data_IF_055530668193
#
_entry.id   IF_055530668193
#
_cell.length_a   1.000
_cell.length_b   1.000
_cell.length_c   1.000
_cell.angle_alpha   90.00
_cell.angle_beta   90.00
_cell.angle_gamma   90.00
#
_symmetry.space_group_name_H-M   'P 1'
#
loop_
_entity.id
_entity.type
_entity.pdbx_description
1 polymer ?
#
# COMPACT_ATOMS: atom_id res chain seq x y z
N UNK A 1 14.40 -20.93 31.06
CA UNK A 1 14.38 -19.52 30.13
C UNK A 1 15.46 -19.71 29.29
N UNK A 2 15.10 -20.27 28.02
CA UNK A 2 15.95 -20.29 26.64
C UNK A 2 15.77 -18.65 25.66
N UNK A 3 16.74 -17.59 26.13
CA UNK A 3 16.45 -16.49 25.07
C UNK A 3 16.45 -17.23 23.74
N UNK A 4 14.99 -17.40 22.81
CA UNK A 4 15.30 -17.36 21.64
C UNK A 4 16.04 -16.31 21.48
N UNK A 5 16.88 -16.31 20.43
CA UNK A 5 17.53 -15.26 19.63
C UNK A 5 16.24 -15.46 18.41
N UNK A 6 15.95 -14.06 18.68
CA UNK A 6 14.72 -13.71 17.46
C UNK A 6 15.47 -12.84 16.69
N UNK A 7 16.45 -13.66 15.87
CA UNK A 7 17.21 -12.88 14.56
C UNK A 7 15.90 -12.08 13.85
N UNK A 8 16.35 -10.55 14.26
CA UNK A 8 16.07 -9.30 13.74
C UNK A 8 16.11 -9.09 12.07
N UNK A 9 16.63 -10.26 11.52
CA UNK A 9 16.75 -9.90 9.97
C UNK A 9 15.64 -9.86 8.95
N UNK A 10 14.36 -9.90 9.37
CA UNK A 10 13.40 -9.59 8.84
C UNK A 10 12.80 -7.97 8.87
N UNK A 11 13.05 -7.20 10.12
CA UNK A 11 13.36 -6.07 10.29
C UNK A 11 14.24 -5.13 9.54
N UNK A 12 15.46 -6.03 9.33
CA UNK A 12 16.80 -5.42 8.49
C UNK A 12 16.75 -5.03 7.26
N UNK A 13 15.76 -6.03 6.69
CA UNK A 13 15.46 -5.55 5.02
C UNK A 13 14.44 -4.62 5.04
N UNK A 14 13.55 -4.31 5.74
CA UNK A 14 12.41 -3.70 6.06
C UNK A 14 13.26 -2.21 6.09
N UNK A 15 14.59 -1.62 6.74
CA UNK A 15 14.82 -0.96 7.11
C UNK A 15 15.69 -0.58 5.83
N UNK A 16 16.41 -1.46 5.35
CA UNK A 16 17.17 -1.83 4.06
C UNK A 16 16.65 -0.85 2.69
N UNK A 17 15.24 -1.18 2.95
CA UNK A 17 14.57 -0.76 1.85
C UNK A 17 13.99 0.53 2.23
N UNK A 18 13.62 0.91 3.65
CA UNK A 18 13.33 2.49 3.61
C UNK A 18 14.60 3.50 3.28
N UNK A 19 16.26 3.00 3.27
CA UNK A 19 17.26 3.78 2.99
C UNK A 19 16.96 3.63 1.58
N UNK A 20 16.79 2.84 0.45
CA UNK A 20 16.79 2.77 -0.93
C UNK A 20 15.43 3.68 -1.00
N UNK A 21 14.47 3.62 -0.94
CA UNK A 21 13.47 4.60 -1.22
C UNK A 21 14.11 5.88 -0.97
N UNK A 22 14.30 6.17 0.53
CA UNK A 22 15.06 7.79 0.80
C UNK A 22 16.00 8.28 -0.13
N UNK A 23 17.23 6.91 -0.64
CA UNK A 23 18.08 7.49 -1.62
C UNK A 23 17.60 7.61 -3.06
N UNK A 24 16.58 6.44 -3.71
CA UNK A 24 15.75 7.35 -4.56
C UNK A 24 14.99 8.47 -4.72
N UNK A 25 13.93 8.90 -3.66
CA UNK A 25 14.00 10.36 -3.73
C UNK A 25 15.01 11.71 -3.73
N UNK A 26 15.88 11.23 -3.15
CA UNK A 26 17.35 12.52 -3.07
C UNK A 26 17.77 12.07 -4.83
N UNK A 27 17.90 11.15 -5.53
CA UNK A 27 18.21 11.35 -6.57
C UNK A 27 17.33 11.58 -7.75
N UNK A 28 15.91 11.49 -7.73
CA UNK A 28 14.84 11.79 -8.34
C UNK A 28 15.00 13.21 -9.15
N UNK A 29 15.46 14.47 -8.24
CA UNK A 29 15.70 15.45 -8.94
C UNK A 29 17.25 15.39 -10.27
N UNK A 30 18.38 15.25 -9.75
CA UNK A 30 19.40 14.93 -10.20
C UNK A 30 19.70 14.08 -11.15
N UNK A 31 19.40 12.51 -10.84
CA UNK A 31 19.79 11.19 -11.46
C UNK A 31 18.65 10.43 -11.61
N UNK A 32 17.93 10.62 -12.16
CA UNK A 32 16.32 10.04 -12.84
C UNK A 32 16.66 8.88 -13.06
N UNK A 33 17.76 8.06 -13.53
CA UNK A 33 17.69 6.39 -14.26
C UNK A 33 18.37 5.79 -12.36
N UNK A 34 19.42 6.64 -11.41
CA UNK A 34 19.46 5.92 -10.64
C UNK A 34 18.40 5.98 -9.13
N UNK A 35 17.65 6.80 -9.30
CA UNK A 35 16.71 7.04 -8.49
C UNK A 35 15.54 6.00 -8.91
N UNK A 36 15.30 5.63 -10.30
CA UNK A 36 13.88 4.43 -10.50
C UNK A 36 14.76 3.24 -10.45
N UNK A 37 16.07 3.08 -10.44
CA UNK A 37 16.29 2.08 -9.93
C UNK A 37 16.49 1.29 -8.86
N UNK A 38 16.97 2.20 -7.36
CA UNK A 38 16.39 2.49 -6.37
C UNK A 38 15.36 2.00 -6.04
N UNK A 39 14.59 2.69 -6.53
CA UNK A 39 12.62 2.63 -6.04
C UNK A 39 12.46 1.18 -6.81
N UNK A 40 12.81 0.82 -7.55
CA UNK A 40 12.36 -0.70 -8.09
C UNK A 40 12.66 -1.37 -7.30
N UNK A 41 14.04 -1.45 -6.76
CA UNK A 41 14.64 -1.98 -6.02
C UNK A 41 14.04 -2.10 -4.40
N UNK A 42 14.12 -0.94 -3.94
CA UNK A 42 12.76 -1.03 -2.87
C UNK A 42 12.24 -1.90 -2.92
N UNK A 43 10.79 -1.57 -4.00
CA UNK A 43 9.97 -2.21 -4.09
C UNK A 43 9.57 -3.78 -4.20
N UNK A 44 10.57 -4.39 -4.75
CA UNK A 44 10.73 -5.44 -5.22
C UNK A 44 11.36 -6.27 -3.80
N UNK A 45 12.52 -5.92 -2.94
CA UNK A 45 12.65 -6.31 -1.95
C UNK A 45 11.24 -6.87 -1.13
N UNK A 46 10.49 -5.79 -1.21
CA UNK A 46 9.26 -6.35 -0.46
C UNK A 46 8.92 -7.44 -0.62
N UNK A 47 8.39 -8.19 -2.05
CA UNK A 47 8.35 -9.54 -2.10
C UNK A 47 9.03 -10.43 -1.49
N UNK A 48 10.22 -10.75 -1.61
CA UNK A 48 11.62 -11.24 -1.12
C UNK A 48 11.03 -11.32 0.80
N UNK A 49 11.18 -10.26 1.37
CA UNK A 49 11.00 -9.96 2.60
C UNK A 49 9.36 -10.64 3.35
N UNK A 50 8.68 -10.21 2.36
CA UNK A 50 7.35 -11.07 3.18
C UNK A 50 7.72 -12.47 2.88
N UNK A 51 8.36 -12.88 1.80
CA UNK A 51 8.43 -14.78 1.67
C UNK A 51 9.40 -15.02 2.93
N UNK A 52 10.73 -14.25 2.84
CA UNK A 52 11.69 -14.72 4.08
C UNK A 52 11.19 -14.53 5.17
N UNK A 53 10.38 -13.76 5.95
CA UNK A 53 10.06 -13.64 7.16
C UNK A 53 8.87 -15.04 7.22
N UNK A 54 8.16 -15.41 6.44
CA UNK A 54 7.53 -16.64 6.19
C UNK A 54 7.97 -17.92 6.21
N UNK A 55 9.01 -18.26 5.35
CA UNK A 55 9.98 -19.39 5.50
C UNK A 55 10.36 -19.75 6.75
N UNK A 56 10.99 -18.31 7.67
CA UNK A 56 11.88 -18.36 8.61
C UNK A 56 10.96 -18.33 9.87
N UNK A 57 9.83 -18.20 9.89
CA UNK A 57 8.54 -18.29 10.73
C UNK A 57 9.13 -17.46 11.95
N UNK A 58 9.73 -15.89 11.75
CA UNK A 58 9.58 -14.74 11.92
C UNK A 58 9.24 -13.27 11.78
N UNK A 59 7.93 -13.88 11.14
CA UNK A 59 6.96 -12.63 11.05
C UNK A 59 6.15 -11.84 12.29
N UNK A 60 6.99 -10.73 12.32
CA UNK A 60 6.38 -9.80 13.48
C UNK A 60 5.01 -8.77 13.20
N UNK A 61 4.15 -8.73 13.95
CA UNK A 61 2.99 -7.62 13.69
C UNK A 61 3.62 -6.07 13.16
N UNK A 62 4.73 -6.13 13.86
CA UNK A 62 5.64 -4.56 13.81
C UNK A 62 6.13 -4.48 12.16
N UNK A 63 6.32 -5.70 12.00
CA UNK A 63 7.33 -5.92 10.26
C UNK A 63 6.28 -5.78 9.29
N UNK A 64 4.96 -6.30 9.74
CA UNK A 64 4.24 -6.07 8.56
C UNK A 64 3.45 -4.84 8.71
N UNK A 65 3.04 -4.29 9.63
CA UNK A 65 2.79 -2.83 10.05
C UNK A 65 3.96 -1.67 9.20
N UNK A 66 5.31 -1.62 9.62
CA UNK A 66 6.10 -1.21 9.00
C UNK A 66 6.39 -1.19 7.42
N UNK A 67 6.23 -2.10 7.05
CA UNK A 67 6.37 -2.72 5.70
C UNK A 67 5.39 -1.81 4.50
N UNK A 68 3.79 -2.37 5.23
CA UNK A 68 2.35 -1.22 4.97
C UNK A 68 2.78 0.09 4.36
N UNK A 69 3.43 0.26 5.85
CA UNK A 69 3.99 2.13 6.40
C UNK A 69 4.72 2.32 5.12
N UNK A 70 5.75 1.93 4.94
CA UNK A 70 7.13 2.33 4.13
C UNK A 70 6.30 2.17 2.49
N UNK A 71 5.74 1.04 2.19
CA UNK A 71 5.24 1.26 0.70
C UNK A 71 4.55 2.46 0.24
N UNK A 72 3.57 2.83 1.48
CA UNK A 72 2.72 4.13 1.13
C UNK A 72 3.12 5.47 1.19
N UNK A 73 4.20 5.64 2.01
CA UNK A 73 5.30 6.76 2.11
C UNK A 73 6.10 6.40 0.94
N UNK A 74 6.68 5.46 0.32
CA UNK A 74 7.61 5.37 -1.16
C UNK A 74 6.47 5.78 -1.96
N UNK A 75 5.46 5.54 -2.25
CA UNK A 75 4.21 5.89 -3.21
C UNK A 75 4.29 7.37 -2.89
N UNK A 76 3.74 7.85 -2.17
CA UNK A 76 3.48 8.97 -1.72
C UNK A 76 4.65 10.45 -1.93
N UNK A 77 5.99 10.16 -2.21
CA UNK A 77 6.79 10.61 -2.35
C UNK A 77 7.08 10.86 -4.10
N UNK A 78 6.61 9.73 -4.79
CA UNK A 78 7.10 9.59 -6.13
C UNK A 78 5.56 10.34 -6.73
N UNK A 79 5.11 10.48 -5.92
CA UNK A 79 3.84 10.95 -6.55
C UNK A 79 3.93 12.65 -6.19
N UNK A 80 3.99 12.81 -5.41
CA UNK A 80 5.00 14.44 -5.11
C UNK A 80 5.74 14.61 -6.32
N UNK A 81 6.72 13.96 -6.44
CA UNK A 81 7.48 14.37 -7.39
C UNK A 81 6.76 14.18 -8.61
N UNK A 82 6.05 13.84 -9.34
CA UNK A 82 5.34 13.37 -10.43
C UNK A 82 4.55 14.74 -10.40
N UNK A 83 3.98 15.58 -9.48
CA UNK A 83 3.03 16.78 -8.81
C UNK A 83 4.08 17.79 -9.53
N UNK A 84 5.47 17.51 -9.35
CA UNK A 84 6.10 18.49 -9.82
C UNK A 84 6.81 18.67 -11.16
N UNK A 85 6.91 17.36 -11.75
CA UNK A 85 7.20 17.41 -13.17
C UNK A 85 5.86 17.51 -13.95
N UNK A 86 4.56 17.04 -13.52
CA UNK A 86 3.36 17.07 -14.38
C UNK A 86 2.29 17.88 -13.48
N UNK A 87 2.66 19.64 -13.19
CA UNK A 87 1.72 20.72 -12.25
C UNK A 87 0.35 20.04 -12.40
N UNK A 88 -0.21 20.48 -14.26
CA UNK A 88 -1.55 20.41 -14.26
C UNK A 88 -2.23 19.13 -14.03
N UNK A 89 -1.48 17.85 -13.80
CA UNK A 89 -2.03 17.00 -12.77
C UNK A 89 -1.99 16.44 -11.67
N UNK A 90 -1.51 17.54 -10.61
CA UNK A 90 -1.44 17.63 -9.23
C UNK A 90 -2.70 17.33 -8.40
N UNK A 91 -4.02 17.43 -8.91
CA UNK A 91 -5.30 17.35 -7.77
C UNK A 91 -5.23 15.48 -8.39
N UNK A 92 -5.05 15.41 -9.37
CA UNK A 92 -5.55 13.65 -9.44
C UNK A 92 -3.91 12.95 -8.38
N UNK A 93 -2.86 13.56 -8.57
CA UNK A 93 -1.93 12.93 -8.07
C UNK A 93 -2.36 12.73 -6.27
N UNK A 94 -3.09 14.08 -5.95
CA UNK A 94 -3.30 14.43 -4.48
C UNK A 94 -4.43 13.70 -4.26
N UNK A 95 -5.65 13.43 -5.06
CA UNK A 95 -6.51 12.72 -4.71
C UNK A 95 -6.00 10.89 -4.75
N UNK A 96 -5.61 10.38 -5.20
CA UNK A 96 -4.78 9.42 -5.51
C UNK A 96 -3.75 9.35 -4.32
N UNK A 97 -2.97 9.75 -3.75
CA UNK A 97 -2.21 9.53 -2.68
C UNK A 97 -3.64 9.43 -1.16
N UNK A 98 -4.14 10.23 -1.32
CA UNK A 98 -5.47 10.89 -0.05
C UNK A 98 -6.04 9.72 0.15
N UNK A 99 -6.89 9.43 -1.23
CA UNK A 99 -7.74 7.77 -1.18
C UNK A 99 -6.53 6.58 -0.81
N UNK A 100 -5.40 6.48 -0.86
CA UNK A 100 -4.67 5.38 -0.70
C UNK A 100 -4.63 5.26 0.65
N UNK A 101 -3.81 6.52 1.45
CA UNK A 101 -3.83 6.54 2.76
C UNK A 101 -4.83 6.11 3.00
N UNK A 102 -5.94 7.32 2.89
CA UNK A 102 -7.36 6.96 3.87
C UNK A 102 -8.13 5.97 3.96
N UNK A 103 -8.00 5.25 2.83
CA UNK A 103 -8.56 3.71 2.78
C UNK A 103 -7.70 2.47 3.81
N UNK A 104 -6.87 2.78 3.61
CA UNK A 104 -6.08 1.71 4.26
C UNK A 104 -5.75 1.91 5.60
N UNK A 105 -5.67 3.40 6.13
CA UNK A 105 -5.99 3.61 7.46
C UNK A 105 -7.02 3.47 8.16
N UNK A 106 -8.26 3.42 7.52
CA UNK A 106 -9.38 3.08 8.41
C UNK A 106 -9.80 1.65 8.01
N UNK A 107 -9.01 1.19 7.27
CA UNK A 107 -9.14 -0.50 7.35
C UNK A 107 -8.60 -1.14 8.43
N UNK A 108 -7.45 -0.56 8.31
CA UNK A 108 -6.37 -1.03 10.18
C UNK A 108 -6.74 -0.85 10.80
N UNK A 109 -6.98 0.23 10.88
CA UNK A 109 -8.32 0.79 12.49
C UNK A 109 -9.33 -0.22 12.70
N UNK A 110 -10.52 -0.59 11.26
CA UNK A 110 -11.80 -1.53 11.35
C UNK A 110 -10.87 -2.52 11.76
N UNK A 111 -10.07 -3.17 11.19
CA UNK A 111 -9.27 -4.41 11.61
C UNK A 111 -8.93 -4.24 12.68
N UNK A 112 -8.15 -3.64 13.34
CA UNK A 112 -7.60 -3.45 15.08
C UNK A 112 -9.07 -3.66 15.91
N UNK A 113 -10.23 -2.64 15.65
CA UNK A 113 -11.03 -2.76 16.49
C UNK A 113 -12.25 -4.09 16.21
N UNK A 114 -12.49 -4.47 15.40
CA UNK A 114 -12.72 -6.41 15.51
C UNK A 114 -12.12 -7.29 16.05
N UNK A 115 -10.66 -7.13 16.32
CA UNK A 115 -9.62 -8.13 16.67
C UNK A 115 -9.97 -7.58 18.34
N UNK A 116 -10.20 -6.15 18.85
CA UNK A 116 -10.72 -6.18 20.64
C UNK A 116 -12.19 -6.96 20.52
N UNK A 117 -13.03 -6.81 19.82
CA UNK A 117 -14.34 -7.08 19.60
C UNK A 117 -15.00 -8.55 19.67
N UNK A 118 -14.29 -9.50 19.95
CA UNK A 118 -14.22 -10.79 19.73
C UNK A 118 -15.15 -11.93 19.41
N UNK A 119 -16.04 -11.49 19.70
CA UNK A 119 -17.13 -12.54 19.83
C UNK A 119 -18.60 -11.91 19.18
N UNK A 120 -18.84 -10.85 18.55
CA UNK A 120 -19.59 -10.30 17.51
C UNK A 120 -19.22 -10.03 16.38
N UNK A 121 -19.23 -11.06 15.04
CA UNK A 121 -19.10 -11.19 13.98
C UNK A 121 -19.58 -10.35 12.97
N UNK A 122 -19.16 -9.28 13.13
CA UNK A 122 -20.23 -7.70 12.26
C UNK A 122 -19.24 -8.24 10.70
N UNK A 123 -19.89 -9.07 9.82
CA UNK A 123 -19.19 -9.29 9.05
C UNK A 123 -19.76 -8.42 7.86
N UNK A 124 -19.23 -7.66 7.59
CA UNK A 124 -19.93 -6.80 6.33
C UNK A 124 -18.47 -7.08 5.51
N UNK A 125 -18.33 -7.95 5.46
CA UNK A 125 -16.98 -8.48 4.29
C UNK A 125 -17.66 -8.63 3.06
N UNK A 126 -18.89 -8.46 2.86
CA UNK A 126 -19.91 -9.23 1.84
C UNK A 126 -20.15 -8.42 -0.05
N UNK A 127 -18.82 -7.66 0.46
CA UNK A 127 -18.59 -7.03 -1.23
C UNK A 127 -17.56 -8.18 -1.97
N UNK A 128 -17.87 -8.80 -2.72
CA UNK A 128 -17.30 -10.10 -3.56
C UNK A 128 -15.91 -9.12 -4.30
N UNK A 129 -15.53 -8.31 -4.24
CA UNK A 129 -14.91 -7.43 -5.37
C UNK A 129 -13.71 -7.43 -4.55
N UNK A 130 -14.17 -7.10 -2.93
CA UNK A 130 -12.59 -6.75 -2.01
C UNK A 130 -12.13 -8.29 -1.78
N UNK A 131 -13.48 -8.84 -1.63
CA UNK A 131 -12.86 -10.64 -1.36
C UNK A 131 -12.12 -11.14 -2.41
N UNK A 132 -12.33 -11.22 -3.37
CA UNK A 132 -11.03 -11.83 -4.54
C UNK A 132 -9.73 -10.75 -4.64
N UNK A 133 -10.12 -9.47 -4.49
CA UNK A 133 -8.93 -8.48 -3.99
C UNK A 133 -7.76 -9.07 -2.88
N UNK A 134 -8.22 -9.49 -1.67
CA UNK A 134 -7.83 -9.72 -0.69
C UNK A 134 -7.44 -11.46 -0.84
N UNK A 135 -8.08 -12.36 -1.40
CA UNK A 135 -7.95 -13.58 -0.79
C UNK A 135 -7.04 -14.00 -2.11
N UNK A 136 -7.00 -13.95 -2.94
CA UNK A 136 -6.12 -14.21 -4.34
C UNK A 136 -4.75 -13.49 -4.13
N UNK A 137 -3.37 -14.01 -4.01
CA UNK A 137 -2.28 -13.30 -4.04
C UNK A 137 -1.56 -12.74 -5.20
N UNK A 138 -1.88 -12.89 -6.33
CA UNK A 138 -1.63 -12.54 -7.43
C UNK A 138 -2.72 -11.65 -8.03
N UNK A 139 -3.71 -11.62 -7.60
CA UNK A 139 -4.50 -10.27 -8.20
C UNK A 139 -3.69 -9.02 -6.88
N UNK A 140 -3.89 -9.27 -5.66
CA UNK A 140 -3.38 -8.41 -5.01
C UNK A 140 -1.78 -8.03 -5.51
N UNK A 141 -0.93 -8.83 -5.78
CA UNK A 141 0.36 -8.65 -6.33
C UNK A 141 0.30 -7.36 -8.27
N UNK A 142 -0.64 -8.40 -8.59
CA UNK A 142 -0.64 -7.76 -10.13
C UNK A 142 -1.20 -6.16 -9.92
N UNK A 143 -2.23 -6.34 -9.00
CA UNK A 143 -2.90 -4.72 -9.15
C UNK A 143 -1.81 -3.62 -8.39
N UNK A 144 -1.14 -4.21 -7.11
CA UNK A 144 -0.30 -3.27 -6.39
C UNK A 144 1.13 -2.99 -7.38
N UNK A 145 1.35 -4.24 -8.34
CA UNK A 145 2.92 -4.18 -8.65
C UNK A 145 2.50 -2.72 -10.62
N UNK A 146 1.35 -3.14 -11.05
CA UNK A 146 0.37 -2.51 -12.24
C UNK A 146 0.62 -0.71 -11.49
N UNK A 147 0.02 -0.45 -10.61
CA UNK A 147 -0.04 0.94 -9.77
C UNK A 147 1.45 1.52 -9.81
N UNK A 148 2.47 0.52 -9.12
CA UNK A 148 3.46 1.26 -8.96
C UNK A 148 4.74 1.60 -10.20
N UNK A 149 4.36 0.78 -11.06
CA UNK A 149 4.44 0.84 -12.36
C UNK A 149 4.60 2.01 -13.32
N UNK A 150 2.54 1.89 -13.49
CA UNK A 150 2.18 3.18 -13.91
C UNK A 150 2.68 4.16 -13.38
N UNK A 151 3.06 4.64 -12.38
CA UNK A 151 3.96 5.71 -11.58
C UNK A 151 5.34 6.25 -12.05
N UNK A 152 5.70 4.94 -11.79
CA UNK A 152 6.88 4.75 -12.18
C UNK A 152 7.60 5.13 -13.52
N UNK A 153 6.50 4.24 -14.82
CA UNK A 153 7.00 4.50 -15.91
C UNK A 153 6.18 6.18 -16.42
N UNK A 154 5.29 7.14 -15.50
CA UNK A 154 4.99 8.70 -15.77
C UNK A 154 6.28 9.40 -15.81
N UNK A 155 7.33 8.73 -14.71
CA UNK A 155 8.43 9.57 -14.10
C UNK A 155 9.63 9.44 -14.84
N UNK A 156 9.29 8.15 -15.60
CA UNK A 156 11.15 7.58 -16.63
C UNK A 156 10.74 8.01 -17.87
N UNK A 157 9.23 8.05 -18.43
CA UNK A 157 9.07 8.79 -19.52
C UNK A 157 9.01 10.05 -19.34
N UNK A 158 9.07 10.87 -18.56
CA UNK A 158 9.54 12.86 -18.56
C UNK A 158 10.90 12.89 -18.50
N UNK A 159 11.57 11.52 -18.47
CA UNK A 159 12.99 11.93 -18.54
C UNK A 159 14.05 11.61 -19.83
N UNK A 160 13.02 10.31 -20.60
CA UNK A 160 13.45 10.07 -21.70
C UNK A 160 13.02 11.15 -22.83
N UNK A 161 13.86 11.39 -23.94
CA UNK A 161 13.79 11.89 -25.34
C UNK A 161 12.77 11.10 -26.15
N UNK A 162 13.38 9.54 -26.36
CA UNK A 162 13.27 8.97 -27.73
C UNK A 162 12.94 7.74 -26.79
N UNK A 163 11.64 7.55 -26.23
CA UNK A 163 11.07 5.84 -25.10
C UNK A 163 10.47 5.17 -26.52
N UNK A 164 10.88 3.92 -26.72
CA UNK A 164 10.13 3.13 -27.03
C UNK A 164 9.08 3.20 -27.10
N UNK A 165 8.37 2.67 -28.33
CA UNK A 165 6.87 2.38 -28.26
C UNK A 165 6.62 1.71 -27.28
N UNK A 166 7.18 0.31 -27.25
CA UNK A 166 6.14 -0.37 -26.23
C UNK A 166 6.05 -0.01 -25.06
N UNK A 167 7.04 1.02 -24.36
CA UNK A 167 6.37 1.68 -23.42
C UNK A 167 5.33 2.61 -22.92
N UNK A 168 4.60 2.92 -24.26
CA UNK A 168 3.65 3.70 -24.38
C UNK A 168 2.36 2.82 -23.91
N UNK A 169 2.86 1.46 -24.30
CA UNK A 169 1.87 0.34 -24.41
C UNK A 169 1.64 -0.37 -23.13
N UNK A 170 3.26 -0.34 -22.55
CA UNK A 170 3.03 -0.70 -20.82
C UNK A 170 2.12 -0.20 -20.20
N UNK A 171 2.55 1.23 -20.50
CA UNK A 171 2.07 2.72 -19.36
C UNK A 171 0.66 2.87 -19.68
N UNK A 172 -0.10 1.82 -20.68
CA UNK A 172 -1.65 2.24 -20.86
C UNK A 172 -2.09 1.09 -20.40
N UNK A 173 -1.56 -0.39 -20.33
CA UNK A 173 -1.75 -1.27 -19.59
C UNK A 173 -1.86 -0.91 -17.83
N UNK A 174 -0.46 -0.38 -17.40
CA UNK A 174 -0.57 -0.19 -16.19
C UNK A 174 -1.55 1.17 -15.48
N UNK A 175 -1.84 1.71 -16.59
CA UNK A 175 -2.88 2.87 -16.43
C UNK A 175 -4.40 2.01 -16.01
N UNK A 176 -4.85 1.18 -16.97
CA UNK A 176 -5.78 0.56 -16.39
C UNK A 176 -6.04 0.11 -14.92
N UNK A 177 -4.81 -0.72 -15.02
CA UNK A 177 -4.79 -1.22 -13.41
C UNK A 177 -4.60 -0.27 -12.02
N UNK A 178 -4.19 1.33 -12.79
CA UNK A 178 -4.06 1.46 -11.21
C UNK A 178 -5.61 2.35 -11.08
N UNK A 179 -6.16 2.80 -12.14
CA UNK A 179 -7.57 3.44 -12.11
C UNK A 179 -8.44 1.87 -11.85
N UNK A 180 -7.95 0.88 -11.81
CA UNK A 180 -9.17 -0.18 -11.05
C UNK A 180 -8.95 -0.50 -9.98
N UNK A 181 -7.31 -0.42 -9.51
CA UNK A 181 -6.82 0.04 -7.94
C UNK A 181 -7.37 0.91 -7.30
N UNK A 182 -7.85 2.24 -7.50
CA UNK A 182 -7.92 3.84 -7.27
C UNK A 182 -9.55 3.02 -6.81
N UNK A 183 -10.54 2.44 -7.77
CA UNK A 183 -11.51 2.12 -7.81
C UNK A 183 -11.79 0.95 -6.66
N UNK A 184 -10.95 0.15 -6.25
CA UNK A 184 -10.93 -0.95 -5.25
C UNK A 184 -10.76 0.07 -3.93
N UNK A 185 -9.90 0.91 -4.06
CA UNK A 185 -9.42 1.79 -3.00
C UNK A 185 -10.54 2.47 -2.17
N UNK A 186 -11.49 3.20 -3.43
CA UNK A 186 -12.87 3.49 -2.83
C UNK A 186 -13.96 2.65 -2.24
N UNK A 187 -14.13 1.85 -3.05
CA UNK A 187 -14.89 0.17 -2.08
C UNK A 187 -14.02 -0.11 -0.46
N UNK A 188 -12.44 -0.28 -0.74
CA UNK A 188 -12.41 -0.51 0.47
C UNK A 188 -12.30 0.49 1.67
N UNK A 189 -11.77 2.08 1.29
CA UNK A 189 -12.24 3.30 2.51
C UNK A 189 -14.29 3.63 2.39
N UNK A 190 -15.14 2.77 1.55
CA UNK A 190 -16.67 3.01 2.11
C UNK A 190 -16.72 1.82 3.05
N UNK A 191 -16.06 0.42 2.67
CA UNK A 191 -16.45 -1.00 3.47
C UNK A 191 -16.02 -0.37 4.81
N UNK A 192 -14.65 0.22 5.23
CA UNK A 192 -14.28 0.21 6.66
C UNK A 192 -14.91 1.24 7.11
N UNK A 193 -15.23 2.37 6.69
CA UNK A 193 -16.48 3.48 7.80
C UNK A 193 -17.58 3.05 7.76
N UNK A 194 -18.10 1.78 6.55
CA UNK A 194 -19.34 1.61 7.30
C UNK A 194 -18.83 0.30 8.46
N UNK A 195 -18.09 -0.40 8.18
CA UNK A 195 -17.52 -1.70 9.57
C UNK A 195 -17.49 -0.39 10.79
N UNK A 196 -16.74 0.46 10.84
CA UNK A 196 -16.75 1.32 12.13
C UNK A 196 -17.78 2.34 12.79
N UNK A 197 -18.68 2.61 11.53
CA UNK A 197 -19.80 2.88 11.98
C UNK A 197 -20.95 1.67 12.32
N UNK A 198 -20.72 1.21 12.27
CA UNK A 198 -21.51 -0.71 13.14
C UNK A 198 -21.20 -0.63 14.06
N UNK A 199 -19.45 -0.65 14.24
CA UNK A 199 -19.26 -0.90 15.59
C UNK A 199 -19.50 0.23 16.49
N UNK A 200 -19.59 0.89 16.66
CA UNK A 200 -19.81 2.15 17.32
C UNK A 200 -21.19 2.27 17.26
N UNK A 201 -22.44 2.52 16.65
CA UNK A 201 -23.67 1.55 17.01
C UNK A 201 -23.87 0.68 18.00
N UNK A 202 -23.07 -0.37 17.51
CA UNK A 202 -23.06 -2.07 18.75
C UNK A 202 -22.83 -1.70 19.98
N UNK A 203 -21.53 -0.62 20.02
CA UNK A 203 -21.02 -0.13 21.46
C UNK A 203 -21.80 0.77 22.48
N UNK A 204 -22.64 1.86 21.69
CA UNK A 204 -23.40 2.49 22.04
C UNK A 204 -24.97 1.77 22.49
N UNK A 205 -25.36 0.40 21.79
CA UNK A 205 -26.59 -0.04 22.57
C UNK A 205 -25.78 -0.64 23.55
N UNK A 206 -24.54 -1.61 23.59
CA UNK A 206 -24.08 -1.81 25.15
C UNK A 206 -24.23 -1.31 26.07
N UNK A 207 -23.84 -0.11 25.98
CA UNK A 207 -24.30 0.84 26.91
C UNK A 207 -25.33 1.46 27.31
N UNK A 208 -26.46 1.24 26.81
CA UNK A 208 -27.73 2.16 26.70
C UNK A 208 -27.98 1.07 27.39
N UNK A 209 -28.05 -0.69 27.17
CA UNK A 209 -28.54 -1.93 28.13
C UNK A 209 -28.05 -2.11 28.99
N UNK A 210 -26.85 -1.72 29.50
CA UNK A 210 -26.38 -1.53 31.28
C UNK A 210 -26.44 -0.55 31.85
N UNK A 211 -27.33 0.63 31.65
CA UNK A 211 -27.74 1.60 31.96
C UNK A 211 -29.16 1.31 32.59
N UNK A 212 -29.38 0.53 31.95
CA UNK A 212 -31.04 0.06 32.31
C UNK A 212 -31.09 -1.15 33.40
#
# INVERSE_FOLDING_TARGET
>A
PTKEHISYEPLESCYARIVLALLSFYLMPCCPLPAVFCYLLSALLDAFDGHAARALNQSTKFGAMLDMLTDRCATMCLLVNLSLLYPSYTFLFQLSMTLDVASHWLHLHSSMMKGAASHKTIDLSGNPILRIYYTSKPVLFVMCMGNELFFCLLYVLHHIEEPAAWLYWLQGVCAVISFLKAGISVLHLITASRNMAAVDAAEREKTMTKTQ
#
